data_IF_080024918669
#
_entry.id   IF_080024918669
#
_cell.length_a   1.000
_cell.length_b   1.000
_cell.length_c   1.000
_cell.angle_alpha   90.00
_cell.angle_beta   90.00
_cell.angle_gamma   90.00
#
_symmetry.space_group_name_H-M   'P 1'
#
loop_
_entity.id
_entity.type
_entity.pdbx_description
1 polymer ?
#
# COMPACT_ATOMS: atom_id res chain seq x y z
N UNK A 1 1.03 0.28 -37.21
CA UNK A 1 0.38 -0.83 -36.84
C UNK A 1 -0.90 -0.40 -35.86
N UNK A 2 -2.13 0.25 -36.96
CA UNK A 2 -3.40 0.03 -36.57
C UNK A 2 -3.86 -0.94 -36.06
N UNK A 3 -4.33 -1.00 -34.67
CA UNK A 3 -4.85 -1.89 -34.07
C UNK A 3 -4.41 -2.25 -33.34
N UNK A 4 -2.95 -2.68 -33.08
CA UNK A 4 -2.40 -3.26 -32.39
C UNK A 4 -2.68 -2.96 -30.46
N UNK A 5 -3.71 -4.40 -29.97
CA UNK A 5 -4.12 -4.12 -28.63
C UNK A 5 -2.56 -4.13 -27.56
N UNK A 6 -3.40 -3.72 -26.40
CA UNK A 6 -2.36 -3.00 -25.38
C UNK A 6 -3.41 -3.58 -24.52
N UNK A 7 -3.25 -4.14 -23.41
CA UNK A 7 -3.91 -4.41 -21.75
C UNK A 7 -3.16 -3.65 -21.27
N UNK A 8 -3.84 -3.13 -20.27
CA UNK A 8 -3.02 -2.18 -19.33
C UNK A 8 -3.74 -2.81 -17.91
N UNK A 9 -2.43 -3.05 -17.34
CA UNK A 9 -3.01 -3.57 -15.80
C UNK A 9 -2.80 -2.62 -14.65
N UNK A 10 -4.02 -1.94 -14.88
CA UNK A 10 -4.06 -0.88 -13.84
C UNK A 10 -5.82 -0.27 -13.70
N UNK A 11 -6.06 0.43 -13.00
CA UNK A 11 -7.46 0.97 -12.69
C UNK A 11 -7.49 2.43 -13.44
N UNK A 12 -8.74 2.06 -14.17
CA UNK A 12 -8.91 3.39 -15.56
C UNK A 12 -9.42 4.24 -14.96
N UNK A 13 -9.42 5.84 -15.17
CA UNK A 13 -10.10 6.63 -15.08
C UNK A 13 -11.71 6.06 -15.35
N UNK A 14 -12.73 7.38 -14.41
CA UNK A 14 -14.13 7.09 -15.06
C UNK A 14 -14.54 8.54 -15.73
N UNK A 15 -15.17 8.06 -17.12
CA UNK A 15 -15.42 6.93 -17.82
C UNK A 15 -13.60 6.56 -17.86
N UNK A 16 -13.75 5.34 -18.71
CA UNK A 16 -12.12 5.09 -19.64
C UNK A 16 -11.65 5.89 -20.55
N UNK A 17 -12.58 6.08 -21.09
CA UNK A 17 -12.17 7.06 -22.33
C UNK A 17 -11.53 8.35 -22.04
N UNK A 18 -11.66 9.12 -20.79
CA UNK A 18 -11.06 9.94 -20.47
C UNK A 18 -9.50 9.75 -19.70
N UNK A 19 -9.02 8.40 -19.23
CA UNK A 19 -7.71 8.11 -19.23
C UNK A 19 -6.69 8.26 -19.90
N UNK A 20 -5.84 8.70 -19.97
CA UNK A 20 -4.96 9.62 -20.27
C UNK A 20 -4.10 8.41 -21.18
N UNK A 21 -4.02 7.09 -20.57
CA UNK A 21 -3.29 6.12 -21.40
C UNK A 21 -4.26 5.39 -22.26
N UNK A 22 -5.33 5.78 -22.28
CA UNK A 22 -6.89 5.34 -23.50
C UNK A 22 -6.76 6.49 -24.43
N UNK A 23 -5.94 7.55 -24.12
CA UNK A 23 -6.56 8.84 -25.04
C UNK A 23 -4.59 8.47 -25.99
N UNK A 24 -3.51 8.76 -24.69
CA UNK A 24 -2.30 7.96 -26.13
C UNK A 24 -2.34 7.39 -26.98
N UNK A 25 -2.56 6.30 -26.24
CA UNK A 25 -2.59 4.95 -27.22
C UNK A 25 -3.18 4.79 -28.32
N UNK A 26 -4.79 5.11 -28.18
CA UNK A 26 -5.99 5.26 -29.36
C UNK A 26 -5.56 6.07 -29.89
N UNK A 27 -4.46 7.33 -29.92
CA UNK A 27 -4.16 8.58 -30.63
C UNK A 27 -2.64 8.03 -31.70
N UNK A 28 -1.98 6.56 -30.64
CA UNK A 28 -1.06 6.55 -31.77
C UNK A 28 -1.02 5.16 -32.23
N UNK A 29 -2.25 4.83 -32.90
CA UNK A 29 -3.15 3.70 -33.57
C UNK A 29 -2.60 2.40 -32.46
N UNK A 30 -2.88 2.24 -31.22
CA UNK A 30 -3.02 1.24 -30.01
C UNK A 30 -4.76 1.18 -30.16
N UNK A 31 -4.92 -0.39 -29.31
CA UNK A 31 -6.19 -0.69 -29.04
C UNK A 31 -6.11 -1.13 -27.71
N UNK A 32 -6.08 0.21 -27.04
CA UNK A 32 -6.09 -0.44 -25.53
C UNK A 32 -6.91 -0.66 -24.53
N UNK A 33 -6.64 -1.93 -23.51
CA UNK A 33 -7.87 -2.50 -23.05
C UNK A 33 -7.55 -2.53 -21.65
N UNK A 34 -8.51 -2.45 -20.64
CA UNK A 34 -8.09 -2.24 -19.26
C UNK A 34 -9.02 -3.61 -18.42
N UNK A 35 -7.65 -3.85 -17.77
CA UNK A 35 -7.82 -5.04 -16.74
C UNK A 35 -7.87 -4.11 -15.33
N UNK A 36 -8.64 -3.81 -14.15
CA UNK A 36 -8.58 -3.60 -13.38
C UNK A 36 -7.82 -4.50 -12.13
N UNK A 37 -6.52 -4.16 -11.74
CA UNK A 37 -5.96 -4.94 -11.03
C UNK A 37 -6.26 -5.04 -9.23
N UNK A 38 -6.22 -4.02 -9.21
CA UNK A 38 -6.37 -3.60 -7.56
C UNK A 38 -7.28 -2.93 -6.66
N UNK A 39 -7.87 -3.75 -5.84
CA UNK A 39 -8.78 -2.84 -5.01
C UNK A 39 -8.34 -2.55 -3.88
N UNK A 40 -9.06 -1.47 -3.28
CA UNK A 40 -8.73 -1.14 -1.89
C UNK A 40 -10.09 -1.46 -1.22
N UNK A 41 -9.69 -2.02 -0.03
CA UNK A 41 -10.52 -2.85 1.25
C UNK A 41 -10.03 -1.60 2.37
N UNK A 42 -11.30 -1.08 3.32
CA UNK A 42 -11.13 -0.41 4.42
C UNK A 42 -11.02 -1.29 5.54
N UNK A 43 -9.82 -1.00 6.26
CA UNK A 43 -9.53 -1.68 7.50
C UNK A 43 -9.79 -0.64 9.05
N UNK A 44 -10.87 -0.28 9.10
CA UNK A 44 -10.97 0.90 9.97
C UNK A 44 -11.48 0.32 11.83
N UNK A 45 -11.94 -0.93 11.95
CA UNK A 45 -11.76 -1.55 13.04
C UNK A 45 -10.89 -0.90 14.69
N UNK A 46 -9.24 -0.89 14.10
CA UNK A 46 -8.88 -0.69 15.09
C UNK A 46 -8.67 1.24 15.72
N UNK A 47 -8.69 1.67 14.38
CA UNK A 47 -8.87 3.41 14.20
C UNK A 47 -10.40 4.01 15.07
N UNK A 48 -11.77 3.18 14.62
CA UNK A 48 -12.50 3.29 15.28
C UNK A 48 -12.84 3.10 16.66
N UNK A 49 -11.93 2.03 17.14
CA UNK A 49 -12.24 1.92 18.58
C UNK A 49 -11.32 2.84 18.95
N UNK A 50 -9.90 3.60 18.66
CA UNK A 50 -9.01 4.92 19.05
C UNK A 50 -9.98 5.91 19.43
N UNK A 51 -11.09 6.20 18.05
CA UNK A 51 -11.36 7.25 18.11
C UNK A 51 -12.39 7.32 19.06
N UNK A 52 -13.12 6.15 19.51
CA UNK A 52 -14.11 5.99 20.90
C UNK A 52 -13.61 6.18 21.87
N UNK A 53 -13.05 5.04 22.62
CA UNK A 53 -11.87 4.74 23.74
C UNK A 53 -10.68 5.81 24.18
N UNK A 54 -10.37 6.45 23.03
CA UNK A 54 -9.59 7.47 23.46
C UNK A 54 -8.44 7.27 24.35
N UNK A 55 -8.18 8.26 25.47
CA UNK A 55 -7.25 8.54 26.29
C UNK A 55 -7.16 6.88 27.14
N UNK A 56 -8.01 5.57 26.64
CA UNK A 56 -7.75 4.43 27.52
C UNK A 56 -7.50 3.14 26.67
N UNK A 57 -7.69 3.38 24.94
CA UNK A 57 -8.23 2.30 24.02
C UNK A 57 -6.98 1.28 23.54
N UNK A 58 -5.93 1.89 24.21
CA UNK A 58 -4.98 1.11 23.71
C UNK A 58 -4.27 -0.26 24.57
N UNK A 59 -4.03 -1.24 23.61
CA UNK A 59 -2.80 -2.21 23.61
C UNK A 59 -3.64 -3.37 24.96
N UNK A 60 -4.60 -3.41 25.51
CA UNK A 60 -4.66 -4.68 26.26
C UNK A 60 -4.99 -5.44 25.60
N UNK A 61 -6.14 -5.95 24.35
CA UNK A 61 -6.08 -7.29 23.86
C UNK A 61 -5.53 -6.93 22.68
N UNK A 62 -4.08 -7.13 22.35
CA UNK A 62 -3.88 -8.17 20.88
C UNK A 62 -3.77 -9.61 21.83
N UNK A 63 -5.02 -10.09 21.40
CA UNK A 63 -5.59 -11.19 20.50
C UNK A 63 -4.54 -12.73 21.48
N UNK A 64 -4.99 -12.52 22.42
CA UNK A 64 -4.84 -14.00 22.93
C UNK A 64 -5.56 -15.00 22.34
N UNK A 65 -5.47 -15.00 20.99
CA UNK A 65 -6.03 -16.56 20.68
C UNK A 65 -5.52 -17.41 21.16
N UNK A 66 -6.16 -18.56 22.09
CA UNK A 66 -5.33 -19.93 22.81
C UNK A 66 -4.43 -19.49 23.49
N UNK A 67 -4.87 -19.27 24.60
CA UNK A 67 -5.13 -19.70 25.72
C UNK A 67 -5.75 -19.64 26.58
N UNK A 68 -6.25 -21.28 26.67
CA UNK A 68 -7.50 -22.32 27.59
C UNK A 68 -6.52 -22.08 28.74
N UNK A 69 -7.60 -21.48 29.95
CA UNK A 69 -8.02 -22.18 31.12
C UNK A 69 -6.46 -22.16 32.02
N UNK A 70 -6.33 -21.24 32.74
CA UNK A 70 -5.98 -21.61 34.25
C UNK A 70 -6.28 -20.52 35.36
N UNK A 71 -7.73 -21.03 35.67
CA UNK A 71 -8.36 -20.62 37.01
C UNK A 71 -7.57 -20.26 38.00
N UNK A 72 -7.24 -18.71 38.24
CA UNK A 72 -6.91 -18.24 39.60
C UNK A 72 -8.16 -16.77 39.52
N UNK A 73 -8.63 -17.18 40.73
CA UNK A 73 -9.19 -16.15 41.26
C UNK A 73 -8.35 -14.76 42.18
N UNK A 74 -8.12 -14.15 40.94
CA UNK A 74 -7.07 -12.57 41.02
C UNK A 74 -8.51 -11.61 41.59
N UNK A 75 -8.03 -11.24 42.37
CA UNK A 75 -9.69 -9.81 43.03
C UNK A 75 -9.19 -8.51 41.35
N UNK A 76 -10.56 -8.41 40.76
CA UNK A 76 -10.88 -7.39 39.90
C UNK A 76 -10.41 -6.00 40.70
N UNK A 77 -10.28 -5.68 41.23
CA UNK A 77 -9.72 -4.20 41.77
C UNK A 77 -8.49 -3.25 41.90
N UNK A 78 -7.48 -4.56 41.25
CA UNK A 78 -6.29 -3.97 40.70
C UNK A 78 -5.71 -3.88 38.92
N UNK A 79 -6.64 -4.54 38.45
CA UNK A 79 -6.63 -3.89 37.07
C UNK A 79 -7.17 -2.41 36.36
N UNK A 80 -7.84 -1.60 37.40
CA UNK A 80 -8.62 -0.49 37.19
C UNK A 80 -7.81 0.80 37.07
N UNK A 81 -6.13 0.86 37.65
CA UNK A 81 -5.51 1.69 38.37
C UNK A 81 -4.61 1.93 37.04
N UNK A 82 -3.92 1.48 35.76
CA UNK A 82 -3.06 2.17 34.94
C UNK A 82 -3.38 2.11 33.57
N UNK A 83 -4.84 2.49 33.32
CA UNK A 83 -5.04 3.32 31.92
C UNK A 83 -4.88 4.61 32.28
N UNK A 84 -3.86 4.45 32.27
CA UNK A 84 -3.00 6.07 32.17
C UNK A 84 -3.73 6.64 30.97
N UNK A 85 -4.57 7.83 30.49
CA UNK A 85 -5.06 8.67 29.85
C UNK A 85 -3.79 8.82 28.47
N UNK A 86 -3.70 8.07 27.61
CA UNK A 86 -2.66 8.20 26.46
C UNK A 86 -2.82 9.82 25.55
N UNK A 87 -2.19 10.67 26.04
CA UNK A 87 -2.42 11.82 25.19
C UNK A 87 -1.69 11.72 24.11
N UNK A 88 -2.76 12.48 23.21
CA UNK A 88 -2.05 12.32 21.54
C UNK A 88 -1.24 13.77 21.40
N UNK A 89 -0.04 13.82 21.13
CA UNK A 89 0.76 14.56 20.43
C UNK A 89 0.09 15.22 18.84
N UNK A 90 -0.30 14.19 18.26
CA UNK A 90 -0.79 14.46 16.91
C UNK A 90 -1.42 13.59 15.83
N UNK A 91 -2.19 13.87 15.23
CA UNK A 91 -2.39 12.74 14.00
C UNK A 91 -1.63 12.74 12.79
N UNK A 92 -0.74 12.10 12.09
CA UNK A 92 0.14 12.03 11.05
C UNK A 92 -0.72 11.08 9.67
N UNK A 93 -1.25 11.67 8.62
CA UNK A 93 -1.51 11.36 7.05
C UNK A 93 -0.75 11.74 6.37
N UNK A 94 -0.55 10.39 5.71
CA UNK A 94 0.82 10.68 4.28
C UNK A 94 -0.31 10.37 3.28
N UNK A 95 -1.41 10.18 2.81
CA UNK A 95 -2.42 10.45 1.99
C UNK A 95 -3.67 10.81 1.84
N UNK A 96 -4.06 11.16 0.18
CA UNK A 96 -5.50 11.35 0.51
C UNK A 96 -6.67 9.55 1.21
N UNK A 97 -6.39 8.68 1.06
CA UNK A 97 -6.58 7.29 1.10
C UNK A 97 -7.01 7.20 2.63
N UNK A 98 -5.35 7.78 3.48
CA UNK A 98 -5.35 7.63 4.89
C UNK A 98 -6.30 8.88 5.55
N UNK A 99 -6.36 9.75 4.88
CA UNK A 99 -7.63 10.95 5.63
C UNK A 99 -9.04 10.43 5.55
N UNK A 100 -9.02 9.78 4.10
CA UNK A 100 -10.60 9.19 3.65
C UNK A 100 -11.19 8.09 4.55
N UNK A 101 -9.63 7.07 5.42
CA UNK A 101 -10.08 6.41 5.92
C UNK A 101 -10.38 6.54 7.93
N UNK A 102 -9.56 8.32 7.74
CA UNK A 102 -9.88 8.41 9.18
C UNK A 102 -11.95 9.22 8.82
N UNK A 103 -11.91 9.36 7.78
CA UNK A 103 -13.35 10.53 7.39
C UNK A 103 -14.51 9.07 8.02
N UNK A 104 -14.28 8.35 7.53
CA UNK A 104 -15.12 6.65 7.39
C UNK A 104 -15.27 6.25 8.94
N UNK A 105 -13.89 5.99 9.82
CA UNK A 105 -13.79 6.00 11.15
C UNK A 105 -14.25 6.57 11.94
N UNK A 106 -14.38 8.20 11.85
CA UNK A 106 -14.55 8.67 12.69
C UNK A 106 -16.40 8.58 12.53
N UNK A 107 -17.04 8.68 11.16
CA UNK A 107 -18.29 8.72 11.25
C UNK A 107 -19.00 7.49 11.74
N UNK A 108 -18.28 6.07 11.46
CA UNK A 108 -18.48 4.95 12.34
C UNK A 108 -18.21 4.50 13.55
N UNK A 109 -17.42 5.68 14.17
CA UNK A 109 -16.84 6.05 15.63
C UNK A 109 -18.54 6.50 16.43
N UNK A 110 -18.75 7.54 15.90
CA UNK A 110 -19.93 8.52 15.92
C UNK A 110 -21.61 7.80 16.33
N UNK A 111 -21.67 6.50 15.53
CA UNK A 111 -22.90 5.89 15.81
C UNK A 111 -22.54 4.85 17.21
N UNK A 112 -21.65 4.55 17.92
CA UNK A 112 -21.75 4.21 19.27
C UNK A 112 -22.35 5.20 20.24
N UNK A 113 -22.47 4.88 21.77
CA UNK A 113 -22.46 5.37 22.93
C UNK A 113 -21.98 6.49 23.34
N UNK A 114 -22.43 7.76 23.69
CA UNK A 114 -21.81 8.41 23.85
C UNK A 114 -20.84 8.57 25.43
N UNK A 115 -20.13 7.74 25.73
CA UNK A 115 -19.07 7.91 26.88
C UNK A 115 -18.14 8.98 26.23
N UNK A 116 -18.09 9.53 27.33
CA UNK A 116 -16.79 10.45 27.60
C UNK A 116 -16.02 10.53 25.96
N UNK A 117 -15.90 11.21 24.99
CA UNK A 117 -15.06 10.87 23.72
C UNK A 117 -13.75 11.85 24.07
N UNK A 118 -12.43 11.68 23.60
CA UNK A 118 -11.92 12.52 23.60
C UNK A 118 -12.03 13.33 22.45
N UNK A 119 -11.82 14.84 22.85
CA UNK A 119 -11.99 15.97 21.77
C UNK A 119 -10.68 15.92 21.29
N UNK A 120 -10.69 15.46 19.66
CA UNK A 120 -9.80 15.56 18.66
C UNK A 120 -9.32 16.81 18.43
N UNK A 121 -10.10 17.85 18.27
CA UNK A 121 -10.05 19.18 17.93
C UNK A 121 -9.03 20.28 18.38
N UNK A 122 -8.65 19.34 19.33
CA UNK A 122 -7.12 19.88 20.23
C UNK A 122 -6.01 19.22 19.27
N UNK A 123 -6.17 18.25 18.80
CA UNK A 123 -4.88 17.42 18.52
C UNK A 123 -4.92 18.06 16.80
N UNK A 124 -3.25 18.66 16.86
CA UNK A 124 -2.93 18.93 15.53
C UNK A 124 -2.73 17.62 14.50
N UNK A 125 -3.01 18.68 12.88
CA UNK A 125 -2.95 17.40 12.26
C UNK A 125 -1.37 17.51 11.22
N UNK A 126 -1.18 16.23 11.15
CA UNK A 126 0.21 16.44 10.19
C UNK A 126 0.15 15.86 8.85
N UNK A 127 0.52 16.41 7.57
CA UNK A 127 0.05 15.52 6.42
C UNK A 127 1.43 16.16 5.41
N UNK A 128 1.48 14.98 4.54
CA UNK A 128 2.32 14.96 3.49
C UNK A 128 1.42 15.00 2.01
N UNK A 129 1.74 16.02 1.73
CA UNK A 129 1.27 16.88 0.57
C UNK A 129 0.23 17.29 1.04
N UNK A 130 -0.94 18.06 0.00
CA UNK A 130 -2.22 18.78 0.04
C UNK A 130 -3.41 17.96 -0.03
N UNK A 131 -3.14 17.14 -0.82
CA UNK A 131 -4.05 15.78 -1.20
C UNK A 131 -4.76 15.26 0.42
N UNK A 132 -3.90 14.83 1.21
CA UNK A 132 -4.72 14.28 2.77
C UNK A 132 -5.07 15.61 3.28
N UNK A 133 -5.20 16.87 3.24
CA UNK A 133 -5.41 17.72 4.05
C UNK A 133 -6.61 18.60 3.45
N UNK A 134 -6.61 18.41 1.19
CA UNK A 134 -7.53 19.00 1.07
C UNK A 134 -8.52 17.61 1.19
N UNK A 135 -8.53 16.49 1.30
CA UNK A 135 -9.47 15.46 1.22
C UNK A 135 -10.41 15.67 2.84
N UNK A 136 -9.59 16.25 3.71
CA UNK A 136 -10.63 16.98 5.36
C UNK A 136 -11.16 18.29 4.96
N UNK A 137 -10.46 18.76 4.47
CA UNK A 137 -11.55 20.35 3.95
C UNK A 137 -12.30 20.18 3.37
N UNK A 138 -12.44 19.64 2.16
CA UNK A 138 -13.76 19.04 1.57
C UNK A 138 -14.73 18.31 2.44
N UNK A 139 -14.14 17.58 3.33
CA UNK A 139 -15.07 16.53 4.14
C UNK A 139 -15.66 17.36 5.32
N UNK A 140 -15.14 18.28 5.65
CA UNK A 140 -15.47 18.96 6.93
C UNK A 140 -16.68 18.95 7.90
N UNK A 141 -17.79 19.38 6.84
CA UNK A 141 -19.21 18.83 7.36
C UNK A 141 -19.59 17.85 7.16
N UNK A 142 -18.62 16.95 7.27
CA UNK A 142 -19.30 15.16 7.52
C UNK A 142 -19.10 14.78 8.35
N UNK A 143 -17.79 15.36 9.50
CA UNK A 143 -17.27 14.74 10.32
C UNK A 143 -17.56 15.56 11.82
N UNK A 144 -17.89 14.58 12.63
CA UNK A 144 -18.50 15.01 14.27
C UNK A 144 -17.10 16.08 14.53
N UNK A 145 -17.49 17.03 15.28
CA UNK A 145 -16.61 18.11 15.57
C UNK A 145 -15.86 17.74 16.65
N UNK A 146 -16.06 16.66 17.61
CA UNK A 146 -15.07 16.10 18.80
C UNK A 146 -14.49 15.11 17.75
N UNK A 147 -14.39 14.78 16.99
CA UNK A 147 -14.02 13.64 15.95
C UNK A 147 -13.08 14.47 14.77
N UNK A 148 -12.97 15.58 14.98
CA UNK A 148 -11.94 15.85 13.77
C UNK A 148 -10.97 16.51 14.67
N UNK A 149 -9.73 16.11 13.97
CA UNK A 149 -8.38 16.76 14.19
C UNK A 149 -8.02 18.30 13.97
N UNK A 150 -7.22 18.86 15.03
CA UNK A 150 -7.36 20.68 14.81
C UNK A 150 -6.46 20.67 13.68
N UNK A 151 -7.15 21.83 12.99
CA UNK A 151 -6.81 22.03 11.48
C UNK A 151 -6.00 23.48 10.83
N UNK A 152 -6.49 24.13 12.04
CA UNK A 152 -6.24 25.23 12.57
C UNK A 152 -4.48 25.42 12.36
N UNK A 153 -4.21 24.29 13.46
CA UNK A 153 -2.36 24.19 13.69
C UNK A 153 -1.87 22.87 12.75
N UNK A 154 -2.54 22.91 11.60
CA UNK A 154 -2.43 21.62 10.77
C UNK A 154 -1.30 22.19 10.12
N UNK A 155 0.07 21.21 9.92
CA UNK A 155 1.36 21.31 9.14
C UNK A 155 1.05 20.24 7.84
N UNK A 156 1.62 20.63 6.67
CA UNK A 156 1.27 20.04 5.53
C UNK A 156 2.88 20.53 5.32
N UNK A 157 3.55 19.03 4.60
CA UNK A 157 4.69 19.48 3.98
C UNK A 157 5.23 18.61 2.90
N UNK A 158 5.81 19.24 1.59
CA UNK A 158 5.36 18.48 0.72
C UNK A 158 6.12 16.70 0.21
N UNK A 159 6.95 16.55 1.69
CA UNK A 159 7.34 15.03 1.68
C UNK A 159 7.70 14.76 3.29
N UNK A 160 7.66 13.34 3.62
CA UNK A 160 8.38 12.80 4.70
C UNK A 160 9.79 13.45 5.22
N UNK A 161 10.70 13.90 4.11
CA UNK A 161 11.51 13.93 4.79
C UNK A 161 11.52 15.35 5.34
N UNK A 162 10.58 16.61 4.85
CA UNK A 162 10.64 17.58 5.30
C UNK A 162 9.63 17.44 6.46
N UNK A 163 8.51 17.10 6.45
CA UNK A 163 7.34 16.72 7.20
C UNK A 163 7.87 16.42 8.67
N UNK A 164 9.16 15.58 8.83
CA UNK A 164 9.36 15.01 10.61
C UNK A 164 10.23 15.85 11.45
N UNK A 165 10.83 16.76 10.34
CA UNK A 165 12.15 17.73 11.22
C UNK A 165 10.82 18.50 12.05
N UNK A 166 10.34 19.26 11.14
CA UNK A 166 9.31 19.66 11.70
C UNK A 166 8.45 19.73 12.69
N UNK A 167 8.04 18.13 12.82
CA UNK A 167 7.05 17.70 14.40
C UNK A 167 8.24 17.43 15.09
N UNK A 168 9.08 17.23 15.05
CA UNK A 168 10.38 17.16 15.86
C UNK A 168 10.61 18.38 16.50
N UNK A 169 11.01 19.31 15.74
CA UNK A 169 10.90 20.65 16.49
C UNK A 169 10.06 21.59 17.55
N UNK A 170 9.03 20.74 17.66
CA UNK A 170 7.34 21.07 18.24
C UNK A 170 7.90 21.16 19.99
N UNK A 171 7.53 21.72 20.42
CA UNK A 171 7.77 21.47 22.09
C UNK A 171 6.50 20.10 22.26
N UNK A 172 6.76 19.98 23.65
CA UNK A 172 5.67 18.70 24.03
C UNK A 172 4.30 20.21 24.12
N UNK A 173 3.10 19.22 23.72
CA UNK A 173 1.70 19.80 24.22
C UNK A 173 1.87 20.06 25.71
N UNK A 174 1.28 21.08 25.79
CA UNK A 174 1.08 21.39 27.31
C UNK A 174 -0.06 20.56 27.60
N UNK A 175 0.49 19.41 28.48
CA UNK A 175 -0.76 18.61 29.27
C UNK A 175 -1.53 19.90 29.60
N UNK A 176 -3.04 19.79 29.58
CA UNK A 176 -3.97 20.52 30.61
C UNK A 176 -3.74 20.36 31.75
N UNK A 177 -3.13 21.13 32.32
CA UNK A 177 -2.08 20.85 34.02
C UNK A 177 -3.51 19.84 34.80
N UNK A 178 -3.14 18.55 34.69
CA UNK A 178 -4.18 17.98 35.59
C UNK A 178 -3.80 18.82 36.66
N UNK A 179 -5.23 19.17 37.21
CA UNK A 179 -5.30 20.36 38.44
C UNK A 179 -4.52 18.89 39.50
N UNK A 180 -3.73 19.64 40.50
CA UNK A 180 -2.97 18.75 41.31
C UNK A 180 -4.45 18.43 42.45
N UNK A 181 -5.28 17.26 42.31
CA UNK A 181 -6.79 17.36 42.88
C UNK A 181 -5.65 16.90 44.63
N UNK A 182 -6.06 18.56 45.36
CA UNK A 182 -5.34 18.94 46.27
C UNK A 182 -5.81 18.26 47.40
N UNK A 183 -4.59 16.84 47.59
CA UNK A 183 -5.32 16.12 48.75
C UNK A 183 -4.42 16.46 49.82
N UNK A 184 -5.42 17.32 50.60
CA UNK A 184 -4.40 17.70 51.97
C UNK A 184 -4.36 19.36 51.93
N UNK A 185 -5.75 19.86 52.48
CA UNK A 185 -5.52 21.03 53.83
C UNK A 185 -4.33 19.83 54.76
N UNK A 186 -3.30 20.68 55.21
CA UNK A 186 -2.91 20.19 56.31
C UNK A 186 -2.42 21.86 57.06
N UNK A 187 -2.93 22.26 58.52
CA UNK A 187 -2.95 23.38 58.48
C UNK A 187 -1.90 23.67 59.52
N UNK A 188 -0.65 23.90 59.72
CA UNK A 188 0.36 24.31 60.68
C UNK A 188 1.25 25.00 59.95
N UNK A 189 1.12 26.06 61.01
CA UNK A 189 1.59 27.49 60.80
C UNK A 189 3.41 27.51 61.30
N UNK A 190 3.96 28.79 60.71
CA UNK A 190 5.56 28.56 60.47
C UNK A 190 6.69 28.40 61.77
N UNK A 191 7.53 27.34 61.69
CA UNK A 191 8.74 28.06 62.11
C UNK A 191 9.81 28.61 60.99
N UNK A 192 10.36 29.90 62.16
CA UNK A 192 11.53 30.56 61.50
C UNK A 192 12.34 30.40 61.13
N UNK A 193 13.52 30.37 60.36
CA UNK A 193 14.95 30.31 60.13
C UNK A 193 15.35 29.03 59.86
N UNK A 194 16.02 29.58 58.45
CA UNK A 194 16.92 28.79 57.75
C UNK A 194 16.63 29.52 56.36
N UNK A 195 17.97 30.21 56.33
CA UNK A 195 18.21 30.38 54.73
C UNK A 195 18.02 29.22 53.64
N UNK A 196 17.21 29.67 52.60
CA UNK A 196 16.78 28.52 51.73
C UNK A 196 18.12 28.09 51.02
N UNK A 197 18.76 27.29 50.89
CA UNK A 197 19.24 26.35 50.17
C UNK A 197 18.89 26.29 48.62
N UNK A 198 18.97 26.68 48.19
CA UNK A 198 18.81 26.68 46.42
C UNK A 198 18.92 25.54 45.97
N UNK A 199 17.93 24.82 46.12
CA UNK A 199 17.42 23.19 45.68
C UNK A 199 17.39 23.73 44.29
N UNK A 200 18.09 22.97 42.98
CA UNK A 200 17.54 23.23 42.04
C UNK A 200 16.20 22.77 41.53
N UNK A 201 15.56 23.18 41.01
CA UNK A 201 13.84 23.30 40.97
C UNK A 201 14.25 22.11 39.63
N UNK A 202 13.85 20.80 40.17
CA UNK A 202 14.11 19.81 39.41
C UNK A 202 13.25 20.26 38.00
N UNK A 203 14.18 20.56 36.67
CA UNK A 203 13.63 20.72 35.30
C UNK A 203 12.42 19.35 35.06
N UNK A 204 11.42 19.65 35.32
CA UNK A 204 10.32 18.61 35.06
C UNK A 204 10.59 18.66 33.31
N UNK A 205 11.32 17.12 33.43
CA UNK A 205 11.12 16.76 32.01
C UNK A 205 9.90 16.84 31.25
N UNK A 206 9.34 17.45 30.35
CA UNK A 206 8.10 17.30 29.99
C UNK A 206 7.91 16.20 28.85
N UNK A 207 7.04 15.61 29.19
CA UNK A 207 7.17 13.98 28.26
C UNK A 207 6.01 14.36 26.86
N UNK A 208 6.80 13.71 25.94
CA UNK A 208 5.79 13.78 25.15
C UNK A 208 5.03 12.60 24.46
N UNK A 209 3.13 13.00 24.53
CA UNK A 209 2.64 12.34 24.17
C UNK A 209 2.99 11.26 23.28
N UNK A 210 1.92 10.77 22.46
CA UNK A 210 1.65 9.31 21.51
C UNK A 210 1.18 10.19 19.77
N UNK A 211 2.05 9.99 18.52
CA UNK A 211 2.10 10.06 17.46
C UNK A 211 1.17 9.01 17.18
N UNK A 212 -0.02 9.18 16.09
CA UNK A 212 -0.94 8.66 15.38
C UNK A 212 -0.80 8.60 14.05
N UNK A 213 -0.15 7.46 13.79
CA UNK A 213 -0.12 7.70 12.03
C UNK A 213 -0.83 6.88 11.83
N UNK A 214 -1.52 6.96 10.35
CA UNK A 214 -2.52 6.84 9.91
C UNK A 214 -1.46 6.57 8.40
N UNK A 215 -1.94 5.13 7.59
CA UNK A 215 -1.28 4.40 6.54
C UNK A 215 -2.01 3.55 6.03
N UNK A 216 -1.59 3.24 4.82
CA UNK A 216 -2.17 2.22 4.08
C UNK A 216 -0.70 0.91 4.23
N UNK A 217 -1.12 -0.12 3.73
CA UNK A 217 -0.32 -1.45 4.21
C UNK A 217 1.01 -1.29 3.15
N UNK A 218 0.67 -0.71 2.28
CA UNK A 218 1.98 -0.38 1.21
C UNK A 218 2.53 1.17 1.53
N UNK A 219 2.37 1.48 2.38
CA UNK A 219 3.21 2.99 3.04
C UNK A 219 4.39 2.71 3.18
N UNK A 220 5.29 4.07 2.83
CA UNK A 220 6.39 3.65 3.00
C UNK A 220 6.76 3.98 4.94
N UNK A 221 7.52 3.27 5.71
CA UNK A 221 7.76 3.41 6.87
C UNK A 221 8.77 4.60 7.39
N UNK A 222 9.14 5.37 6.90
CA UNK A 222 10.41 6.38 6.72
C UNK A 222 9.57 7.52 7.93
N UNK A 223 8.20 7.76 8.16
CA UNK A 223 7.67 8.69 9.28
C UNK A 223 7.89 8.20 10.45
N UNK A 224 7.34 7.03 10.19
CA UNK A 224 7.43 6.23 11.78
C UNK A 224 8.79 5.85 12.64
N UNK A 225 9.95 5.14 11.56
CA UNK A 225 11.04 5.35 11.82
C UNK A 225 11.80 6.35 12.34
N UNK A 226 12.07 7.35 11.71
CA UNK A 226 12.34 8.35 11.76
C UNK A 226 11.76 9.25 13.16
N UNK A 227 10.61 9.42 13.79
CA UNK A 227 9.59 9.57 14.83
C UNK A 227 10.02 8.65 15.90
N UNK A 228 10.28 7.57 15.61
CA UNK A 228 11.13 6.62 16.92
C UNK A 228 12.22 6.73 17.14
N UNK A 229 13.32 7.18 16.32
CA UNK A 229 14.72 7.59 16.39
C UNK A 229 15.09 8.56 17.00
N UNK A 230 13.94 9.54 16.74
CA UNK A 230 13.90 11.11 17.30
C UNK A 230 13.58 10.52 19.39
N UNK A 231 13.13 9.30 19.56
CA UNK A 231 12.51 9.32 21.11
C UNK A 231 10.99 9.76 21.22
N UNK A 232 10.18 9.74 19.80
CA UNK A 232 9.21 10.03 20.21
C UNK A 232 8.02 8.87 20.14
N UNK A 233 6.95 8.30 20.86
CA UNK A 233 6.39 7.41 20.98
C UNK A 233 5.06 7.34 19.41
N UNK A 234 4.99 6.37 18.84
CA UNK A 234 4.06 6.54 17.68
C UNK A 234 3.63 5.12 17.94
N UNK A 235 2.08 5.14 17.43
CA UNK A 235 1.00 4.08 17.50
C UNK A 235 1.15 4.07 15.91
N UNK A 236 1.17 3.05 14.66
CA UNK A 236 0.58 3.13 13.95
C UNK A 236 -0.78 2.06 13.13
N UNK A 237 -1.31 2.88 12.58
CA UNK A 237 -2.91 2.21 12.18
C UNK A 237 -3.02 2.06 10.62
N UNK A 238 -2.84 1.06 9.95
CA UNK A 238 -3.50 0.46 8.80
C UNK A 238 -5.34 0.52 8.32
N UNK A 239 -4.99 1.84 7.56
CA UNK A 239 -6.53 2.02 7.52
C UNK A 239 -7.57 1.72 6.20
N UNK A 240 -6.69 1.01 5.34
CA UNK A 240 -6.62 0.17 3.98
C UNK A 240 -5.93 -0.19 3.72
N UNK A 241 -6.16 -1.65 2.81
CA UNK A 241 -5.31 -2.84 2.13
C UNK A 241 -5.43 -2.03 0.71
N UNK A 242 -4.15 -2.79 0.45
CA UNK A 242 -4.22 -3.31 -1.13
C UNK A 242 -4.11 -4.57 -1.32
N UNK A 243 -5.71 -5.16 -2.27
CA UNK A 243 -5.66 -6.12 -2.07
C UNK A 243 -5.75 -5.99 -3.68
N UNK A 244 -6.17 -7.34 -4.38
CA UNK A 244 -6.36 -7.79 -5.63
C UNK A 244 -7.97 -7.42 -5.98
N UNK A 245 -8.22 -7.48 -6.75
CA UNK A 245 -9.45 -7.27 -7.11
C UNK A 245 -10.36 -8.33 -7.51
N UNK A 246 -11.66 -8.36 -7.10
CA UNK A 246 -12.46 -9.82 -6.78
C UNK A 246 -13.26 -9.89 -8.64
N UNK A 247 -12.81 -11.06 -9.40
CA UNK A 247 -12.79 -10.87 -10.57
C UNK A 247 -11.69 -10.81 -11.69
N UNK A 248 -10.60 -10.56 -10.94
CA UNK A 248 -9.37 -10.33 -12.49
C UNK A 248 -9.19 -11.72 -12.95
N UNK A 249 -9.88 -12.75 -12.65
CA UNK A 249 -9.47 -14.00 -13.89
C UNK A 249 -10.34 -13.74 -14.88
N UNK A 250 -11.94 -13.35 -14.32
CA UNK A 250 -13.02 -13.17 -15.22
C UNK A 250 -12.52 -12.21 -16.37
N UNK A 251 -11.78 -10.95 -16.03
CA UNK A 251 -11.39 -9.53 -16.22
C UNK A 251 -10.42 -9.99 -17.28
N UNK A 252 -9.49 -10.61 -16.98
CA UNK A 252 -8.45 -10.95 -17.72
C UNK A 252 -8.99 -12.15 -18.81
N UNK A 253 -9.28 -12.93 -18.75
CA UNK A 253 -10.40 -14.10 -19.57
C UNK A 253 -10.97 -13.15 -20.63
N UNK A 254 -12.00 -12.01 -19.98
CA UNK A 254 -12.99 -11.56 -21.26
C UNK A 254 -11.43 -10.28 -21.90
N UNK A 255 -10.83 -10.06 -21.30
CA UNK A 255 -10.08 -8.96 -22.19
C UNK A 255 -9.24 -10.17 -23.41
N UNK A 256 -9.00 -11.09 -22.80
CA UNK A 256 -8.14 -12.33 -23.90
C UNK A 256 -8.62 -12.51 -24.90
N UNK A 257 -10.08 -12.71 -24.72
CA UNK A 257 -11.29 -12.99 -25.59
C UNK A 257 -11.29 -12.27 -26.56
N UNK A 258 -11.34 -10.59 -26.00
CA UNK A 258 -11.57 -9.71 -26.99
C UNK A 258 -10.70 -9.98 -27.83
N UNK A 259 -9.54 -10.05 -27.75
CA UNK A 259 -8.04 -9.82 -28.72
C UNK A 259 -8.35 -10.84 -29.67
N UNK A 260 -8.81 -12.35 -29.35
CA UNK A 260 -8.96 -12.94 -30.12
C UNK A 260 -9.55 -12.62 -31.20
N UNK A 261 -10.80 -12.11 -31.09
CA UNK A 261 -12.19 -11.19 -32.32
C UNK A 261 -11.20 -10.55 -33.13
N UNK A 262 -9.92 -9.46 -32.70
CA UNK A 262 -9.56 -8.64 -33.27
C UNK A 262 -8.20 -9.57 -34.49
N UNK A 263 -7.87 -10.84 -34.20
CA UNK A 263 -6.76 -11.09 -34.85
C UNK A 263 -7.08 -11.86 -36.56
N UNK A 264 -8.24 -12.03 -36.82
CA UNK A 264 -8.09 -12.61 -37.78
C UNK A 264 -8.96 -11.82 -39.02
N UNK A 265 -8.68 -10.79 -39.19
CA UNK A 265 -9.24 -9.42 -40.29
C UNK A 265 -8.11 -9.27 -41.17
N UNK A 266 -6.35 -9.20 -41.07
CA UNK A 266 -5.54 -8.62 -41.67
C UNK A 266 -4.70 -9.50 -42.08
N UNK A 267 -5.05 -9.79 -43.84
CA UNK A 267 -4.14 -11.10 -44.52
C UNK A 267 -3.10 -10.75 -44.69
N UNK A 268 -1.97 -9.52 -44.41
CA UNK A 268 -1.00 -9.61 -45.59
C UNK A 268 0.46 -9.20 -44.97
N UNK A 269 0.51 -8.26 -43.91
CA UNK A 269 1.43 -7.80 -43.43
C UNK A 269 2.61 -8.13 -41.99
N UNK A 270 2.18 -9.25 -41.34
CA UNK A 270 3.31 -9.61 -40.35
C UNK A 270 2.60 -9.81 -38.80
N UNK A 271 3.14 -11.10 -38.26
CA UNK A 271 3.15 -10.92 -36.69
C UNK A 271 2.72 -10.28 -35.86
N UNK A 272 1.25 -10.39 -35.43
CA UNK A 272 0.19 -9.61 -34.42
C UNK A 272 0.93 -9.36 -33.65
N UNK A 273 1.44 -8.49 -32.53
CA UNK A 273 2.35 -8.58 -31.02
C UNK A 273 0.81 -7.97 -30.34
N UNK A 274 0.72 -9.02 -29.20
CA UNK A 274 0.22 -8.39 -28.31
C UNK A 274 0.85 -7.56 -26.70
N UNK A 275 0.40 -6.40 -26.83
CA UNK A 275 1.16 -6.13 -25.65
C UNK A 275 0.59 -6.09 -24.32
N UNK A 276 1.35 -6.41 -23.10
CA UNK A 276 0.89 -6.62 -21.31
C UNK A 276 1.62 -5.87 -20.59
N UNK A 277 1.37 -4.09 -20.38
CA UNK A 277 1.60 -3.24 -19.48
C UNK A 277 1.43 -3.16 -18.23
N UNK A 278 2.46 -3.41 -17.20
CA UNK A 278 2.11 -3.54 -15.68
C UNK A 278 2.70 -1.66 -15.11
N UNK A 279 1.85 -1.60 -14.09
CA UNK A 279 1.88 -0.49 -13.85
C UNK A 279 2.63 0.09 -12.47
N UNK A 280 2.92 -1.46 -11.78
CA UNK A 280 3.70 -1.41 -10.10
C UNK A 280 3.67 -2.85 -9.91
N UNK A 281 5.05 -3.46 -8.91
CA UNK A 281 5.11 -4.34 -8.64
C UNK A 281 3.98 -5.14 -8.27
N UNK A 282 3.53 -4.08 -7.27
CA UNK A 282 1.67 -5.05 -6.64
C UNK A 282 1.01 -5.61 -7.87
N UNK A 283 0.67 -4.45 -9.20
CA UNK A 283 0.10 -5.19 -10.24
C UNK A 283 0.56 -6.62 -10.76
N UNK A 284 2.09 -6.73 -11.12
CA UNK A 284 2.53 -7.54 -11.63
C UNK A 284 2.30 -9.12 -11.05
N UNK A 285 3.06 -9.17 -9.63
CA UNK A 285 2.59 -9.65 -8.64
C UNK A 285 1.39 -10.38 -8.57
N UNK A 286 0.42 -9.68 -8.53
CA UNK A 286 -1.45 -9.99 -9.12
C UNK A 286 -1.29 -10.83 -9.97
N UNK A 287 -1.41 -10.23 -11.37
CA UNK A 287 -1.57 -10.45 -12.55
C UNK A 287 -0.88 -11.60 -12.68
N UNK A 288 0.59 -12.31 -12.64
CA UNK A 288 1.16 -13.12 -13.58
C UNK A 288 0.85 -14.43 -12.84
N UNK A 289 0.05 -14.78 -11.77
CA UNK A 289 -0.16 -16.19 -11.10
C UNK A 289 -1.83 -16.37 -12.45
N UNK A 290 -2.42 -15.32 -12.29
CA UNK A 290 -3.68 -15.88 -13.70
C UNK A 290 -2.95 -15.93 -15.09
N UNK A 291 -2.36 -15.41 -15.27
CA UNK A 291 -1.56 -15.59 -16.76
C UNK A 291 -1.60 -16.24 -17.01
N UNK A 292 -0.25 -17.03 -16.13
CA UNK A 292 0.28 -18.22 -16.32
C UNK A 292 -0.62 -19.35 -16.04
N UNK A 293 -1.80 -19.13 -15.30
CA UNK A 293 -3.30 -20.73 -15.13
C UNK A 293 -3.81 -20.45 -16.50
N UNK A 294 -3.34 -19.01 -17.19
CA UNK A 294 -4.65 -18.85 -18.56
C UNK A 294 -3.14 -19.66 -19.61
N UNK A 295 -2.25 -19.64 -20.19
CA UNK A 295 -1.38 -20.03 -20.67
C UNK A 295 -0.99 -21.49 -20.84
N UNK A 296 -1.33 -22.31 -19.83
CA UNK A 296 -1.29 -23.37 -19.23
C UNK A 296 -2.93 -24.33 -19.51
N UNK A 297 -3.52 -23.31 -19.49
CA UNK A 297 -5.20 -24.09 -19.76
C UNK A 297 -5.02 -24.09 -21.57
N UNK A 298 -5.89 -25.55 -22.13
CA UNK A 298 -5.49 -25.89 -23.05
C UNK A 298 -7.18 -24.92 -23.96
N UNK A 299 -7.86 -24.21 -22.88
CA UNK A 299 -9.30 -23.45 -23.54
C UNK A 299 -8.08 -22.36 -24.42
N UNK A 300 -7.28 -21.62 -24.52
CA UNK A 300 -7.24 -20.90 -24.73
C UNK A 300 -5.42 -21.32 -25.54
N UNK A 301 -6.11 -21.47 -27.01
CA UNK A 301 -4.31 -21.63 -27.59
C UNK A 301 -3.73 -21.04 -28.06
N UNK A 302 -2.69 -20.59 -26.63
CA UNK A 302 -1.95 -19.13 -26.23
C UNK A 302 -0.50 -19.81 -26.17
N UNK A 303 -0.27 -21.30 -26.24
CA UNK A 303 0.95 -22.18 -26.44
C UNK A 303 1.73 -21.78 -27.76
N UNK A 304 1.36 -20.92 -28.73
CA UNK A 304 1.90 -20.81 -29.71
C UNK A 304 2.25 -19.33 -29.59
N UNK A 305 1.84 -18.75 -28.70
CA UNK A 305 2.18 -17.01 -28.28
C UNK A 305 3.58 -16.85 -27.68
N UNK A 306 3.93 -17.58 -26.54
CA UNK A 306 5.06 -17.19 -25.67
C UNK A 306 6.10 -18.21 -26.49
N UNK A 307 7.27 -17.80 -26.53
CA UNK A 307 8.75 -18.13 -26.51
C UNK A 307 8.90 -18.74 -25.53
N UNK A 308 9.08 -19.87 -25.73
CA UNK A 308 9.26 -21.30 -24.66
C UNK A 308 11.11 -20.90 -24.64
N UNK A 309 11.44 -20.17 -23.72
CA UNK A 309 12.15 -20.00 -23.04
C UNK A 309 12.83 -21.14 -22.52
N UNK A 310 13.51 -21.83 -22.91
CA UNK A 310 14.29 -23.10 -22.18
C UNK A 310 14.94 -22.90 -21.25
N UNK A 311 14.03 -22.30 -19.97
CA UNK A 311 14.61 -22.66 -18.74
C UNK A 311 14.81 -24.04 -18.41
N UNK A 312 15.82 -24.61 -18.75
CA UNK A 312 16.64 -25.48 -18.17
C UNK A 312 16.55 -24.89 -16.65
N UNK A 313 15.55 -25.18 -16.11
CA UNK A 313 15.38 -25.42 -14.72
C UNK A 313 16.72 -26.21 -14.51
N UNK A 314 18.11 -25.78 -13.93
CA UNK A 314 19.23 -26.19 -13.88
C UNK A 314 18.73 -26.47 -12.22
N UNK A 315 18.35 -28.21 -12.54
CA UNK A 315 18.41 -28.83 -11.21
C UNK A 315 19.53 -29.21 -10.42
N UNK A 316 19.95 -28.01 -9.66
CA UNK A 316 21.21 -28.11 -8.76
C UNK A 316 21.50 -29.58 -8.48
N UNK A 317 21.63 -30.46 -9.18
CA UNK A 317 22.10 -31.59 -7.99
C UNK A 317 23.16 -31.17 -8.00
N UNK A 318 23.78 -31.95 -6.44
CA UNK A 318 24.85 -32.02 -5.65
C UNK A 318 24.85 -33.43 -6.29
N UNK A 319 26.08 -33.73 -7.32
CA UNK A 319 26.54 -34.93 -7.16
C UNK A 319 27.85 -35.28 -6.54
N UNK A 320 28.05 -36.17 -6.08
CA UNK A 320 28.79 -36.79 -5.95
C UNK A 320 29.59 -37.71 -6.63
N UNK A 321 30.76 -37.40 -6.43
CA UNK A 321 31.44 -38.14 -7.68
C UNK A 321 31.36 -40.07 -7.25
N UNK A 322 31.27 -40.75 -8.86
CA UNK A 322 32.03 -41.32 -8.96
C UNK A 322 31.68 -42.63 -10.24
N UNK A 323 32.31 -42.12 -11.13
CA UNK A 323 33.17 -43.90 -11.31
C UNK A 323 32.19 -44.42 -13.11
N UNK A 324 32.72 -44.16 -14.16
CA UNK A 324 33.04 -45.05 -15.26
C UNK A 324 32.30 -45.86 -16.36
N UNK A 325 32.05 -45.24 -17.41
CA UNK A 325 32.13 -46.15 -18.63
C UNK A 325 30.91 -47.00 -18.93
N UNK A 326 30.51 -46.92 -19.85
CA UNK A 326 30.42 -47.43 -21.65
C UNK A 326 29.41 -46.90 -22.67
N UNK A 327 29.87 -46.77 -24.12
CA UNK A 327 29.57 -46.88 -24.85
C UNK A 327 28.44 -46.75 -25.04
N UNK A 328 27.29 -46.61 -25.73
CA UNK A 328 26.08 -47.46 -27.01
C UNK A 328 25.63 -46.69 -27.55
N UNK A 329 26.11 -46.26 -29.35
CA UNK A 329 25.32 -45.19 -30.17
C UNK A 329 23.70 -45.51 -29.85
N UNK A 330 23.25 -44.26 -30.14
CA UNK A 330 21.73 -43.95 -30.43
C UNK A 330 22.03 -43.28 -31.63
N UNK A 331 21.84 -43.18 -32.98
CA UNK A 331 21.07 -42.11 -33.70
C UNK A 331 19.58 -42.07 -33.81
N UNK A 332 19.72 -40.80 -33.39
CA UNK A 332 18.13 -40.27 -33.28
C UNK A 332 17.81 -40.15 -34.94
N UNK A 333 16.30 -40.83 -35.32
CA UNK A 333 15.59 -40.61 -36.12
C UNK A 333 15.14 -39.14 -36.80
N UNK A 334 15.09 -38.53 -37.15
CA UNK A 334 15.07 -37.37 -37.60
C UNK A 334 13.51 -37.23 -38.38
N UNK A 335 12.46 -37.27 -37.58
CA UNK A 335 11.24 -37.56 -38.19
C UNK A 335 10.81 -35.66 -37.96
N UNK A 336 11.37 -35.22 -39.67
CA UNK A 336 10.89 -34.16 -40.35
C UNK A 336 9.03 -34.16 -40.33
N UNK A 337 8.55 -33.49 -39.49
CA UNK A 337 7.19 -32.84 -39.55
C UNK A 337 7.72 -31.40 -39.88
N UNK A 338 7.04 -31.55 -41.09
CA UNK A 338 6.80 -30.14 -41.81
C UNK A 338 5.51 -29.40 -41.05
N UNK A 339 5.36 -29.35 -39.50
CA UNK A 339 4.48 -28.72 -38.80
C UNK A 339 3.96 -26.90 -39.70
N UNK A 340 3.28 -26.69 -39.73
CA UNK A 340 2.48 -25.13 -40.80
C UNK A 340 3.50 -24.27 -40.75
N UNK A 341 4.41 -23.41 -40.53
CA UNK A 341 4.23 -22.15 -39.46
C UNK A 341 3.25 -21.10 -39.38
N UNK A 342 2.00 -21.42 -38.72
CA UNK A 342 1.07 -20.58 -38.78
C UNK A 342 2.06 -19.38 -38.00
N UNK A 343 1.81 -18.68 -38.21
CA UNK A 343 2.27 -16.86 -37.76
C UNK A 343 1.43 -16.77 -36.36
N UNK A 344 2.25 -17.14 -35.37
CA UNK A 344 1.77 -16.56 -33.98
C UNK A 344 2.04 -14.99 -33.71
N UNK A 345 0.79 -14.44 -33.21
CA UNK A 345 0.92 -13.58 -32.32
C UNK A 345 1.97 -13.89 -31.18
N UNK A 346 2.84 -12.98 -30.85
CA UNK A 346 3.83 -13.13 -30.28
C UNK A 346 3.61 -11.78 -28.36
N UNK A 347 3.26 -12.22 -27.60
CA UNK A 347 2.93 -11.53 -26.41
C UNK A 347 4.86 -10.97 -25.67
N UNK A 348 4.44 -9.33 -25.16
CA UNK A 348 5.14 -8.35 -25.10
C UNK A 348 4.85 -7.89 -23.93
N UNK A 349 5.92 -8.10 -23.38
CA UNK A 349 5.53 -7.35 -21.58
C UNK A 349 5.96 -5.50 -21.57
N UNK A 350 5.27 -4.61 -21.50
CA UNK A 350 5.76 -3.36 -21.09
C UNK A 350 6.10 -2.89 -19.47
N UNK A 351 6.69 -2.76 -18.79
CA UNK A 351 7.01 -1.87 -17.91
C UNK A 351 6.86 -0.40 -17.86
N UNK A 352 5.84 0.34 -16.56
CA UNK A 352 5.66 1.66 -16.60
C UNK A 352 6.71 2.41 -16.24
N UNK A 353 7.99 1.74 -15.54
CA UNK A 353 8.99 2.04 -15.71
C UNK A 353 10.00 0.87 -14.63
N UNK A 354 11.67 1.53 -14.22
CA UNK A 354 12.45 0.63 -13.74
C UNK A 354 12.24 -0.69 -12.74
N UNK A 355 11.53 0.17 -11.80
CA UNK A 355 11.11 -0.81 -10.48
C UNK A 355 9.87 -1.38 -10.25
N UNK A 356 8.84 -1.75 -11.62
CA UNK A 356 8.73 -2.68 -12.21
C UNK A 356 9.10 -3.82 -12.82
N UNK A 357 10.27 -3.27 -13.75
CA UNK A 357 10.77 -3.49 -14.84
C UNK A 357 11.73 -4.64 -13.90
N UNK A 358 12.56 -4.65 -12.69
CA UNK A 358 13.13 -5.21 -12.01
C UNK A 358 12.56 -5.66 -11.48
N UNK A 359 11.27 -6.02 -10.62
CA UNK A 359 10.19 -6.87 -10.02
C UNK A 359 9.85 -7.92 -11.52
N UNK A 360 9.41 -7.36 -12.86
CA UNK A 360 9.20 -8.59 -13.40
C UNK A 360 10.01 -9.22 -13.86
N UNK A 361 11.60 -9.00 -14.26
CA UNK A 361 12.77 -9.48 -14.33
C UNK A 361 13.15 -10.88 -13.00
N UNK A 362 13.04 -9.85 -12.07
CA UNK A 362 13.03 -11.24 -10.79
C UNK A 362 12.72 -12.33 -11.10
N UNK A 363 11.03 -12.28 -11.18
CA UNK A 363 9.80 -13.23 -11.43
C UNK A 363 10.43 -14.08 -12.95
N UNK A 364 11.49 -13.55 -13.70
CA UNK A 364 11.56 -14.60 -14.52
C UNK A 364 11.47 -14.38 -15.97
N UNK A 365 10.22 -13.45 -16.29
CA UNK A 365 9.94 -12.07 -17.18
C UNK A 365 10.57 -11.27 -17.93
N UNK A 366 10.82 -11.99 -19.11
CA UNK A 366 11.77 -11.12 -20.66
C UNK A 366 10.79 -9.71 -20.57
N UNK A 367 11.34 -8.47 -20.03
CA UNK A 367 10.41 -7.19 -20.57
C UNK A 367 10.73 -6.72 -22.02
N UNK A 368 10.10 -6.74 -22.91
CA UNK A 368 10.26 -5.83 -24.02
C UNK A 368 10.22 -3.88 -24.37
N UNK A 369 9.44 -3.48 -23.28
CA UNK A 369 9.40 -2.01 -23.09
C UNK A 369 9.81 -1.79 -21.82
N UNK A 370 10.62 -0.54 -21.58
CA UNK A 370 10.45 0.22 -20.41
C UNK A 370 10.15 1.65 -20.54
N UNK A 371 9.20 2.27 -19.84
CA UNK A 371 8.66 3.81 -20.19
C UNK A 371 9.99 3.94 -19.24
N UNK A 372 10.62 5.94 -19.87
CA UNK A 372 11.58 6.45 -19.49
C UNK A 372 10.76 7.17 -18.33
N UNK A 373 9.84 7.65 -18.74
CA UNK A 373 8.77 8.54 -18.02
C UNK A 373 7.46 7.88 -17.59
N UNK A 374 7.04 7.45 -16.41
CA UNK A 374 6.01 6.74 -15.64
C UNK A 374 4.47 7.70 -16.30
N UNK A 375 4.62 7.79 -17.74
CA UNK A 375 3.19 9.08 -18.41
C UNK A 375 2.98 8.04 -19.15
N UNK A 376 1.94 8.33 -19.62
CA UNK A 376 1.08 7.79 -21.16
C UNK A 376 1.95 8.06 -22.30
N UNK A 377 2.65 9.51 -22.44
CA UNK A 377 3.23 9.18 -23.60
C UNK A 377 4.74 8.51 -23.84
N UNK A 378 5.58 8.36 -22.21
CA UNK A 378 6.72 7.28 -22.54
C UNK A 378 6.10 6.05 -22.01
N UNK A 379 4.87 5.38 -22.48
CA UNK A 379 4.61 4.35 -22.39
C UNK A 379 4.34 3.93 -24.40
N UNK A 380 3.88 4.95 -24.74
CA UNK A 380 3.63 4.94 -25.87
C UNK A 380 4.64 4.76 -26.93
N UNK A 381 6.09 5.90 -26.88
CA UNK A 381 7.15 5.86 -27.00
C UNK A 381 8.26 4.48 -26.65
N UNK A 382 7.87 3.66 -25.31
CA UNK A 382 8.71 2.90 -25.35
C UNK A 382 8.29 1.46 -26.23
N UNK A 383 7.30 1.67 -26.32
CA UNK A 383 5.86 0.61 -27.57
C UNK A 383 6.54 0.57 -29.01
N UNK A 384 6.30 1.85 -29.01
CA UNK A 384 6.73 2.06 -30.68
C UNK A 384 8.19 1.95 -30.91
N UNK A 385 8.92 2.06 -29.80
CA UNK A 385 11.02 2.01 -30.12
C UNK A 385 11.53 0.41 -30.09
N UNK A 386 10.12 -0.63 -29.29
CA UNK A 386 10.59 -1.80 -29.72
C UNK A 386 9.63 -2.68 -30.79
N UNK A 387 8.18 -1.66 -30.96
CA UNK A 387 7.78 -2.77 -32.50
C UNK A 387 8.46 -2.42 -33.59
N UNK A 388 8.78 -1.55 -33.93
CA UNK A 388 10.22 -0.94 -35.06
C UNK A 388 11.24 -2.07 -35.75
N UNK A 389 12.01 -2.81 -34.31
CA UNK A 389 12.69 -4.10 -34.16
C UNK A 389 12.38 -5.51 -34.79
#
# INVERSE_FOLDING_TARGET
>A
MPGTPVILFKTPSEPPSSDAYHIRLTDAGFHPLFVPVLAERWVLRQLVGILRGGRGAGLGEEISVEKENTAGNGSEDEATEIASAVEWEGVIISSRRGAEGWIQAAREASLGSERSRPSWNEVPLFTVGTSALDGFRESHSHIPSDLQPDLHTSISAKSASLLVPAIIDLPPRATPACFPLDTRSDSSLPEQGHPPSQKTRGKTDARYGRYLVIRGDKSLDEIPRRLKDAGREVLEVVVYETTERTGLDDDLRSAMTQLQGLGTRGEDDGTGSIWLAFFSPSSAGMVLPHLHALLDSPALDLSAILPRNGTRRGHVNGDHETGSSAEAGYVPVESSAEAGSGDVATLRLAAIGETTRAYLESVGMAVSAVAEQPTAEGLVEAIRACACK
#
